data_IF_139588130556
#
_entry.id   IF_139588130556
#
_cell.length_a   1.000
_cell.length_b   1.000
_cell.length_c   1.000
_cell.angle_alpha   90.00
_cell.angle_beta   90.00
_cell.angle_gamma   90.00
#
_symmetry.space_group_name_H-M   'P 1'
#
loop_
_entity.id
_entity.type
_entity.pdbx_description
1 polymer ?
#
# COMPACT_ATOMS: atom_id res chain seq x y z
N UNK A 1 7.76 -0.74 6.73
CA UNK A 1 8.71 -0.85 5.05
C UNK A 1 8.80 -1.83 4.74
N UNK A 2 7.77 -2.92 4.27
CA UNK A 2 7.61 -4.33 3.92
C UNK A 2 8.32 -4.10 2.26
N UNK A 3 9.84 -4.97 2.01
CA UNK A 3 10.26 -5.75 0.96
C UNK A 3 9.12 -6.61 0.38
N UNK A 4 9.54 -7.25 -1.00
CA UNK A 4 8.17 -7.77 -1.57
C UNK A 4 8.78 -9.32 -0.75
N UNK A 5 10.15 -9.62 -0.56
CA UNK A 5 10.31 -10.44 0.00
C UNK A 5 10.30 -10.97 1.45
N UNK A 6 9.88 -9.68 2.15
CA UNK A 6 9.30 -9.54 3.62
C UNK A 6 7.79 -9.68 3.56
N UNK A 7 6.91 -9.38 2.52
CA UNK A 7 5.46 -9.52 2.33
C UNK A 7 5.49 -10.77 1.88
N UNK A 8 6.12 -11.63 0.81
CA UNK A 8 5.94 -13.31 0.72
C UNK A 8 6.13 -14.39 1.99
N UNK A 9 7.25 -13.46 2.61
CA UNK A 9 7.07 -14.43 3.79
C UNK A 9 5.94 -14.19 5.18
N UNK A 10 5.76 -12.89 4.97
CA UNK A 10 4.64 -12.94 5.89
C UNK A 10 3.53 -13.42 5.19
N UNK A 11 2.95 -13.34 4.20
CA UNK A 11 1.78 -14.27 3.36
C UNK A 11 1.65 -15.94 3.88
N UNK A 12 3.30 -16.37 3.32
CA UNK A 12 3.24 -17.87 3.67
C UNK A 12 2.70 -18.03 4.94
N UNK A 13 3.73 -17.23 6.20
CA UNK A 13 3.01 -17.75 7.72
C UNK A 13 1.33 -17.07 7.57
N UNK A 14 0.73 -16.92 7.11
CA UNK A 14 -0.76 -16.69 7.11
C UNK A 14 -1.35 -18.18 6.11
N UNK A 15 -0.46 -18.46 5.77
CA UNK A 15 -0.75 -19.90 4.73
C UNK A 15 -1.22 -19.48 3.11
N UNK A 16 -0.82 -18.16 2.39
CA UNK A 16 -1.46 -17.75 1.46
C UNK A 16 -0.01 -17.81 0.49
N UNK A 17 -0.30 -18.49 -0.59
CA UNK A 17 0.36 -19.06 -1.74
C UNK A 17 0.39 -17.77 -2.49
N UNK A 18 2.23 -17.52 -2.74
CA UNK A 18 2.20 -16.70 -3.88
C UNK A 18 3.20 -16.81 -4.88
N UNK A 19 2.51 -16.85 -5.92
CA UNK A 19 3.15 -17.28 -7.40
C UNK A 19 3.37 -16.15 -8.22
N UNK A 20 4.22 -16.82 -9.10
CA UNK A 20 4.38 -15.88 -10.17
C UNK A 20 3.52 -16.47 -11.87
N UNK A 21 2.94 -15.73 -12.06
CA UNK A 21 2.12 -15.93 -13.41
C UNK A 21 2.10 -15.33 -15.05
N UNK A 22 2.35 -16.11 -16.02
CA UNK A 22 2.25 -15.33 -17.04
C UNK A 22 0.96 -14.69 -18.05
N UNK A 23 0.56 -13.95 -16.86
CA UNK A 23 -0.70 -13.32 -17.56
C UNK A 23 -0.75 -12.73 -19.07
N UNK A 24 -1.57 -13.26 -20.00
CA UNK A 24 -1.67 -12.78 -21.41
C UNK A 24 -2.05 -11.34 -21.78
N UNK A 25 -3.23 -10.96 -20.29
CA UNK A 25 -3.05 -9.38 -20.64
C UNK A 25 -2.00 -8.85 -19.82
N UNK A 26 -1.52 -7.67 -20.26
CA UNK A 26 -0.38 -6.89 -19.66
C UNK A 26 -1.04 -6.01 -18.64
N UNK A 27 -2.08 -5.54 -18.45
CA UNK A 27 -3.10 -5.16 -17.93
C UNK A 27 -3.17 -5.57 -16.34
N UNK A 28 -3.29 -6.97 -16.50
CA UNK A 28 -3.28 -7.72 -15.25
C UNK A 28 -2.15 -7.84 -14.86
N UNK A 29 -1.71 -7.20 -13.60
CA UNK A 29 -0.66 -7.16 -12.44
C UNK A 29 -0.52 -7.97 -11.65
N UNK A 30 -1.76 -8.81 -10.79
CA UNK A 30 -1.82 -9.52 -9.72
C UNK A 30 -3.46 -9.72 -9.32
N UNK A 31 -3.54 -10.90 -9.30
CA UNK A 31 -5.02 -11.72 -9.01
C UNK A 31 -4.84 -12.58 -7.73
N UNK A 32 -5.82 -12.24 -6.97
CA UNK A 32 -6.37 -12.98 -5.79
C UNK A 32 -7.17 -13.71 -5.69
N UNK A 33 -7.03 -15.07 -5.54
CA UNK A 33 -8.08 -15.85 -5.69
C UNK A 33 -7.96 -17.22 -4.71
N UNK A 34 -8.96 -16.98 -3.94
CA UNK A 34 -9.19 -18.79 -2.72
C UNK A 34 -7.31 -18.66 -2.07
N UNK A 35 -6.72 -17.95 -1.38
CA UNK A 35 -5.62 -17.82 -0.55
C UNK A 35 -4.76 -17.90 -1.25
N UNK A 36 -4.58 -17.73 -2.62
CA UNK A 36 -3.59 -17.49 -3.78
C UNK A 36 -4.01 -16.47 -4.36
N UNK A 37 -2.03 -15.65 -4.12
CA UNK A 37 -2.09 -14.50 -4.95
C UNK A 37 -1.02 -15.03 -6.08
N UNK A 38 -1.56 -14.76 -7.40
CA UNK A 38 -0.57 -14.77 -8.71
C UNK A 38 0.18 -13.23 -9.03
N UNK A 39 1.39 -13.08 -9.25
CA UNK A 39 1.95 -11.83 -9.70
C UNK A 39 2.20 -11.97 -10.86
N UNK A 40 2.01 -10.81 -11.60
CA UNK A 40 2.57 -10.55 -13.20
C UNK A 40 4.41 -11.07 -13.30
N UNK A 41 4.80 -12.45 -14.11
CA UNK A 41 6.08 -12.47 -14.70
C UNK A 41 6.33 -11.20 -15.21
N UNK A 42 5.37 -10.16 -15.67
CA UNK A 42 5.76 -9.07 -16.88
C UNK A 42 6.47 -7.46 -15.79
N UNK A 43 6.51 -7.97 -14.68
CA UNK A 43 6.64 -6.84 -13.82
C UNK A 43 8.25 -6.90 -13.53
N UNK A 44 9.08 -5.84 -13.83
CA UNK A 44 10.63 -6.27 -13.52
C UNK A 44 11.64 -5.68 -12.27
N UNK A 45 10.88 -4.78 -11.75
CA UNK A 45 11.28 -4.05 -10.14
C UNK A 45 10.50 -4.77 -9.14
N UNK A 46 11.26 -5.13 -8.30
CA UNK A 46 10.88 -5.19 -7.29
C UNK A 46 9.87 -4.61 -6.28
N UNK A 47 10.45 -2.76 -6.31
CA UNK A 47 9.27 -2.20 -5.92
C UNK A 47 7.25 -2.25 -6.67
N UNK A 48 7.46 -2.49 -7.90
CA UNK A 48 6.61 -3.15 -8.61
C UNK A 48 5.66 -4.15 -7.90
N UNK A 49 6.53 -5.25 -7.57
CA UNK A 49 6.04 -6.59 -7.40
C UNK A 49 5.40 -6.41 -5.92
N UNK A 50 6.51 -5.62 -4.88
CA UNK A 50 5.68 -4.90 -3.62
C UNK A 50 4.83 -4.63 -3.39
N UNK A 51 4.39 -3.47 -4.05
CA UNK A 51 3.20 -2.69 -4.18
C UNK A 51 1.87 -3.46 -4.66
N UNK A 52 2.27 -4.53 -5.82
CA UNK A 52 1.52 -5.11 -6.22
C UNK A 52 0.65 -6.16 -5.07
N UNK A 53 1.72 -6.92 -4.48
CA UNK A 53 1.82 -8.13 -3.36
C UNK A 53 1.14 -7.42 -2.40
N UNK A 54 1.37 -6.11 -2.14
CA UNK A 54 0.27 -5.42 -0.68
C UNK A 54 -1.18 -5.03 -1.06
N UNK A 55 -1.65 -5.28 -2.64
CA UNK A 55 -2.47 -5.01 -2.71
C UNK A 55 -3.57 -6.09 -2.84
N UNK A 56 -3.04 -6.98 -3.68
CA UNK A 56 -3.73 -8.32 -3.46
C UNK A 56 -3.82 -8.66 -2.08
N UNK A 57 -2.82 -8.66 -1.00
CA UNK A 57 -3.60 -8.96 0.50
C UNK A 57 -4.53 -8.14 1.14
N UNK A 58 -3.95 -6.82 1.02
CA UNK A 58 -5.06 -5.88 0.98
C UNK A 58 -6.82 -7.06 0.51
N UNK A 59 -6.45 -7.33 -0.78
CA UNK A 59 -8.05 -8.33 -0.59
C UNK A 59 -8.26 -9.23 -0.05
N UNK A 60 -7.03 -9.63 0.51
CA UNK A 60 -7.56 -11.30 1.04
C UNK A 60 -7.64 -10.99 2.32
N UNK A 61 -7.47 -9.79 3.00
CA UNK A 61 -7.49 -9.29 4.41
C UNK A 61 -8.79 -8.70 4.50
N UNK A 62 -9.43 -8.32 3.52
CA UNK A 62 -10.59 -7.54 3.50
C UNK A 62 -11.98 -7.58 3.12
N UNK A 63 -11.64 -8.86 2.06
CA UNK A 63 -13.13 -9.15 0.74
C UNK A 63 -13.83 -10.24 2.23
N UNK A 64 -15.26 -9.76 2.06
CA UNK A 64 -16.10 -10.71 2.88
C UNK A 64 -17.88 -11.11 2.01
N UNK A 65 -17.91 -12.19 1.67
CA UNK A 65 -18.68 -12.38 1.49
C UNK A 65 -19.11 -12.76 0.57
N UNK A 66 -20.06 -12.82 -0.23
CA UNK A 66 -20.29 -13.29 -1.79
C UNK A 66 -19.96 -12.39 -2.94
N UNK A 67 -19.17 -11.65 -3.11
CA UNK A 67 -18.43 -11.00 -4.06
C UNK A 67 -19.65 -10.49 -5.64
N UNK A 68 -20.47 -12.08 -5.99
CA UNK A 68 -21.47 -12.02 -7.36
C UNK A 68 -22.88 -10.95 -6.44
N UNK A 69 -22.84 -11.18 -5.18
CA UNK A 69 -24.10 -10.60 -4.39
C UNK A 69 -24.17 -9.35 -4.30
N UNK A 70 -22.78 -9.09 -4.70
CA UNK A 70 -22.65 -7.18 -3.63
C UNK A 70 -22.77 -6.16 -5.13
N UNK A 71 -23.63 -4.86 -4.44
CA UNK A 71 -24.19 -3.93 -4.95
C UNK A 71 -22.61 -3.29 -5.40
N UNK A 72 -22.91 -2.28 -6.43
CA UNK A 72 -21.98 -1.30 -6.89
C UNK A 72 -21.10 -0.64 -5.95
N UNK A 73 -22.10 0.13 -5.20
CA UNK A 73 -21.83 0.80 -3.65
C UNK A 73 -20.75 0.29 -2.76
N UNK A 74 -21.64 -1.14 -2.46
CA UNK A 74 -20.57 -2.41 -1.94
C UNK A 74 -19.34 -3.09 -2.03
N UNK A 75 -18.87 -2.60 -3.80
CA UNK A 75 -18.27 -3.16 -4.38
C UNK A 75 -16.59 -2.32 -3.98
N UNK A 76 -16.97 -0.50 -4.41
CA UNK A 76 -16.17 0.21 -4.31
C UNK A 76 -15.87 0.55 -2.93
N UNK A 77 -16.83 0.10 -1.58
CA UNK A 77 -16.12 0.40 -0.20
C UNK A 77 -15.46 -0.60 -0.09
N UNK A 78 -15.70 -1.81 -0.36
CA UNK A 78 -15.02 -3.36 -0.23
C UNK A 78 -13.53 -2.84 -1.16
N UNK A 79 -13.01 -2.38 -2.04
CA UNK A 79 -12.15 -2.06 -2.82
C UNK A 79 -11.16 -0.97 -2.34
N UNK A 80 -12.10 0.03 -2.04
CA UNK A 80 -11.35 0.96 -0.86
C UNK A 80 -10.82 0.69 0.18
N UNK A 81 -11.67 -0.38 0.96
CA UNK A 81 -10.73 -0.49 2.13
C UNK A 81 -9.55 -1.94 1.72
N UNK A 82 -9.41 -2.97 0.43
CA UNK A 82 -8.49 -3.47 0.03
C UNK A 82 -6.92 -2.43 -0.34
N UNK A 83 -7.50 -1.63 -0.51
CA UNK A 83 -6.32 -0.37 -1.02
C UNK A 83 -5.92 0.18 0.25
N UNK A 84 -6.67 0.78 1.29
CA UNK A 84 -6.65 1.28 2.33
C UNK A 84 -5.40 0.13 3.28
N UNK A 85 -5.87 -1.02 3.33
CA UNK A 85 -5.32 -2.01 3.97
C UNK A 85 -3.58 -1.98 3.31
N UNK A 86 -3.52 -2.17 1.75
CA UNK A 86 -2.43 -2.46 1.63
C UNK A 86 -1.20 -1.30 1.35
N UNK A 87 -1.96 -0.04 1.22
CA UNK A 87 -1.28 1.28 2.23
C UNK A 87 -0.45 0.94 2.94
N UNK A 88 -1.67 0.74 4.00
CA UNK A 88 -1.18 0.92 5.61
C UNK A 88 0.23 -0.19 6.08
N UNK A 89 0.06 -1.52 4.78
CA UNK A 89 1.17 -2.66 5.41
C UNK A 89 2.08 -2.25 4.66
N UNK A 90 2.52 -1.36 3.53
CA UNK A 90 3.33 -1.07 2.78
C UNK A 90 4.05 0.20 3.14
N UNK A 91 3.05 1.38 3.26
CA UNK A 91 3.52 2.90 3.87
C UNK A 91 3.25 3.09 4.95
N UNK A 92 1.87 3.31 5.86
CA UNK A 92 1.66 3.88 6.52
C UNK A 92 1.88 4.97 7.01
N UNK A 93 1.14 5.71 8.03
CA UNK A 93 1.90 6.97 8.41
C UNK A 93 3.40 7.06 9.09
N UNK A 94 3.30 5.88 9.95
CA UNK A 94 4.88 5.85 10.43
C UNK A 94 5.66 5.19 9.01
N UNK A 95 5.43 5.07 8.07
CA UNK A 95 6.18 5.05 7.02
C UNK A 95 6.50 6.08 6.27
N UNK A 96 5.86 7.43 6.04
CA UNK A 96 6.17 8.48 5.51
C UNK A 96 7.37 9.38 6.33
N UNK A 97 6.56 9.28 7.95
CA UNK A 97 7.61 9.73 8.67
C UNK A 97 9.03 9.61 9.14
N UNK A 98 8.93 7.84 8.86
CA UNK A 98 10.23 7.03 8.94
C UNK A 98 10.92 7.73 7.54
N UNK A 99 10.72 8.04 6.41
CA UNK A 99 11.45 8.40 4.96
C UNK A 99 11.58 10.02 5.54
N UNK A 100 10.75 11.22 5.47
CA UNK A 100 11.17 12.41 6.32
C UNK A 100 12.62 11.97 7.10
N UNK A 101 12.07 11.88 8.39
CA UNK A 101 13.61 11.49 8.88
C UNK A 101 14.67 11.28 8.63
N UNK A 102 14.61 10.34 7.54
CA UNK A 102 15.95 10.02 6.71
C UNK A 102 16.74 10.47 5.70
N UNK A 103 15.87 11.80 6.00
CA UNK A 103 16.38 12.73 4.58
C UNK A 103 16.05 13.29 3.69
N UNK A 104 14.71 12.39 3.02
CA UNK A 104 14.26 12.11 1.79
C UNK A 104 13.72 13.51 1.33
N UNK A 105 13.89 14.47 0.98
CA UNK A 105 13.52 15.39 0.26
C UNK A 105 12.28 15.65 -0.85
N UNK A 106 11.71 14.29 -1.57
CA UNK A 106 11.14 14.27 -2.44
C UNK A 106 10.46 13.22 -2.53
N UNK A 107 9.23 13.02 -3.36
CA UNK A 107 8.49 11.69 -3.05
C UNK A 107 9.16 10.67 -4.07
N UNK A 108 9.83 11.29 -4.89
CA UNK A 108 10.81 9.83 -5.30
C UNK A 108 12.28 9.37 -4.48
N UNK A 109 12.77 10.49 -3.84
CA UNK A 109 13.23 9.81 -2.77
C UNK A 109 12.51 8.60 -1.72
N UNK A 110 11.45 9.33 -1.27
CA UNK A 110 10.31 8.52 0.24
C UNK A 110 10.04 7.34 -1.00
N UNK A 111 10.00 7.37 -2.51
CA UNK A 111 9.40 5.80 -2.74
C UNK A 111 10.87 4.94 -3.05
N UNK A 112 11.52 5.43 -3.11
CA UNK A 112 13.11 4.40 -2.90
C UNK A 112 13.03 4.17 -1.54
N UNK A 113 13.24 5.06 -0.81
CA UNK A 113 13.46 4.68 0.73
C UNK A 113 12.58 3.19 0.89
N UNK A 114 10.62 3.55 0.81
CA UNK A 114 9.85 2.63 0.88
C UNK A 114 9.63 1.61 0.24
N UNK A 115 10.69 1.46 -0.59
CA UNK A 115 10.70 0.00 -1.95
C UNK A 115 9.48 0.26 -2.84
N UNK A 116 8.93 1.43 -2.74
CA UNK A 116 7.96 1.30 -3.47
C UNK A 116 7.64 2.33 -4.90
N UNK A 117 6.36 1.91 -5.79
CA UNK A 117 6.60 3.10 -7.04
C UNK A 117 6.32 4.28 -6.27
N UNK A 118 6.55 5.59 -7.43
CA UNK A 118 6.30 6.77 -6.85
C UNK A 118 4.67 6.79 -7.08
N UNK A 119 4.06 6.37 -8.15
CA UNK A 119 2.89 6.37 -8.35
C UNK A 119 2.11 5.88 -7.17
N UNK A 120 2.00 4.36 -6.85
CA UNK A 120 1.66 4.31 -5.49
C UNK A 120 1.88 4.69 -4.61
N UNK A 121 2.63 5.21 -3.91
CA UNK A 121 3.11 6.83 -2.80
C UNK A 121 2.21 7.60 -2.85
N UNK A 122 2.30 8.00 -3.86
CA UNK A 122 1.02 9.12 -4.35
C UNK A 122 -0.25 8.73 -4.38
N UNK A 123 -0.39 7.58 -5.01
CA UNK A 123 -1.90 7.25 -4.77
C UNK A 123 -2.06 7.12 -2.81
N UNK A 124 -0.98 6.65 -1.98
CA UNK A 124 -1.58 6.50 -0.96
C UNK A 124 -1.60 7.47 0.19
N UNK A 125 -0.89 8.57 -0.38
CA UNK A 125 -0.89 9.38 0.40
C UNK A 125 -2.51 10.32 0.10
N UNK A 126 -3.17 10.17 -1.47
CA UNK A 126 -4.35 10.98 -1.65
C UNK A 126 -5.21 9.99 -1.00
N UNK A 127 -5.00 8.59 -0.80
CA UNK A 127 -6.13 7.99 0.09
C UNK A 127 -6.26 8.07 1.54
N UNK A 128 -5.04 8.33 1.86
CA UNK A 128 -4.80 8.99 3.38
C UNK A 128 -5.59 10.63 3.46
N UNK A 129 -5.14 11.35 2.49
CA UNK A 129 -5.59 12.36 2.64
C UNK A 129 -7.56 12.50 2.69
N UNK A 130 -8.24 11.69 1.92
CA UNK A 130 -9.41 10.96 1.61
C UNK A 130 -9.58 10.87 2.88
N UNK A 131 -9.09 9.66 3.51
CA UNK A 131 -9.13 9.48 5.27
C UNK A 131 -9.32 10.03 6.42
N UNK A 132 -8.08 11.25 6.22
CA UNK A 132 -7.63 11.81 7.75
C UNK A 132 -7.98 13.61 6.98
N UNK A 133 -8.18 13.89 6.11
CA UNK A 133 -8.31 15.01 5.95
C UNK A 133 -7.16 15.61 5.26
N UNK A 134 -7.20 17.26 5.63
CA UNK A 134 -6.03 18.31 5.00
C UNK A 134 -4.63 17.81 5.73
N UNK A 135 -4.55 17.54 7.22
CA UNK A 135 -3.45 16.62 7.99
C UNK A 135 -3.99 15.59 9.05
N UNK A 136 -3.18 15.38 9.64
CA UNK A 136 -3.08 14.50 11.05
C UNK A 136 -1.77 14.84 11.48
N UNK A 137 -2.32 14.71 13.07
CA UNK A 137 -1.41 13.77 14.19
C UNK A 137 -1.14 13.15 14.69
N UNK A 138 0.44 12.18 14.43
CA UNK A 138 0.52 11.08 15.43
C UNK A 138 1.89 11.27 15.73
N UNK A 139 1.67 10.48 17.10
CA UNK A 139 2.91 11.49 18.20
C UNK A 139 3.48 12.40 18.27
N UNK A 140 4.32 12.81 17.95
CA UNK A 140 4.79 14.23 18.18
C UNK A 140 5.15 14.70 16.70
N UNK A 141 4.13 14.38 15.71
CA UNK A 141 4.43 14.64 14.09
C UNK A 141 2.96 15.32 13.34
N UNK A 142 2.99 16.21 12.65
CA UNK A 142 2.04 16.43 12.05
C UNK A 142 2.19 16.36 10.13
N UNK A 143 1.36 15.25 9.70
CA UNK A 143 1.65 14.72 8.50
C UNK A 143 0.28 15.72 8.02
N UNK A 144 0.85 17.20 6.61
CA UNK A 144 0.02 17.48 6.03
C UNK A 144 0.12 16.39 4.61
N UNK A 145 -0.73 16.10 3.76
CA UNK A 145 -1.38 15.71 2.87
C UNK A 145 -0.85 16.15 1.56
N UNK A 146 -1.57 17.17 1.00
CA UNK A 146 -1.84 18.70 0.12
C UNK A 146 -1.37 20.09 0.59
N UNK A 147 -0.45 20.18 0.40
CA UNK A 147 1.00 19.91 -0.06
C UNK A 147 1.72 18.77 1.30
N UNK A 148 2.13 17.99 0.57
CA UNK A 148 2.74 16.81 1.27
C UNK A 148 4.41 17.02 1.87
N UNK A 149 4.00 17.52 3.21
CA UNK A 149 5.06 17.72 4.34
C UNK A 149 4.58 17.01 5.52
N UNK A 150 6.16 16.86 6.10
CA UNK A 150 5.67 16.09 7.82
C UNK A 150 6.54 17.07 8.65
N UNK A 151 6.19 17.51 9.76
CA UNK A 151 6.65 18.57 10.90
C UNK A 151 6.60 17.92 11.85
N UNK A 152 7.67 18.04 12.80
CA UNK A 152 8.09 17.66 13.86
C UNK A 152 7.23 18.76 15.03
N UNK A 153 6.42 18.38 15.94
CA UNK A 153 6.29 19.51 16.89
C UNK A 153 7.37 19.26 18.17
N UNK A 154 7.81 20.22 18.20
CA UNK A 154 8.47 20.70 19.28
C UNK A 154 7.39 21.45 21.05
N UNK A 155 8.11 20.39 21.74
CA UNK A 155 7.56 20.28 23.26
C UNK A 155 8.15 21.57 23.76
N UNK A 156 7.51 22.99 23.71
CA UNK A 156 7.86 23.96 24.61
C UNK A 156 7.49 23.53 25.74
N UNK A 157 8.34 23.21 26.68
CA UNK A 157 8.31 23.32 28.55
C UNK A 157 8.53 24.99 28.67
#
# INVERSE_FOLDING_TARGET
>A
MDTYEELQDAACKDGIDVIDYPFKSKQIKGLYCNGTIAISKSLTTQAEKSCILAEELGHHYTSYGDILKQTEIMNRKQEYRARLYGYNLKIGLTGLIRACESGCKNLYEMADYLDATEEYLKEAIQCYRSKYGVCTAIDNYVIYFEPFAVMRMISVD
#
